data_IF_981482768125
#
_entry.id   IF_981482768125
#
_cell.length_a   1.000
_cell.length_b   1.000
_cell.length_c   1.000
_cell.angle_alpha   90.00
_cell.angle_beta   90.00
_cell.angle_gamma   90.00
#
_symmetry.space_group_name_H-M   'P 1'
#
loop_
_entity.id
_entity.type
_entity.pdbx_description
1 polymer ?
#
# COMPACT_ATOMS: atom_id res chain seq x y z
N UNK A 1 15.42 -14.27 -56.79
CA UNK A 1 14.24 -14.78 -54.88
C UNK A 1 14.88 -14.29 -53.79
N UNK A 2 14.21 -13.24 -53.14
CA UNK A 2 14.29 -12.62 -51.80
C UNK A 2 13.95 -13.61 -51.14
N UNK A 3 14.48 -14.80 -50.28
CA UNK A 3 14.15 -15.39 -49.25
C UNK A 3 13.71 -15.04 -48.16
N UNK A 4 12.65 -14.30 -47.19
CA UNK A 4 11.58 -13.70 -46.26
C UNK A 4 12.26 -14.60 -45.65
N UNK A 5 13.61 -14.39 -44.79
CA UNK A 5 14.01 -14.57 -43.19
C UNK A 5 12.73 -14.51 -41.96
N UNK A 6 11.94 -15.18 -42.19
CA UNK A 6 10.97 -15.17 -41.23
C UNK A 6 11.50 -15.57 -40.11
N UNK A 7 11.43 -14.60 -39.19
CA UNK A 7 11.55 -14.32 -37.53
C UNK A 7 10.43 -16.14 -36.72
N UNK A 8 11.31 -16.44 -36.26
CA UNK A 8 10.54 -17.97 -35.26
C UNK A 8 8.94 -17.06 -34.76
N UNK A 9 7.93 -17.65 -34.89
CA UNK A 9 6.41 -17.20 -34.56
C UNK A 9 6.93 -17.04 -32.56
N UNK A 10 6.76 -16.20 -32.35
CA UNK A 10 6.58 -16.02 -30.89
C UNK A 10 5.19 -15.96 -30.03
N UNK A 11 4.09 -16.95 -30.53
CA UNK A 11 2.83 -16.37 -31.19
C UNK A 11 2.05 -16.90 -29.77
N UNK A 12 3.09 -17.66 -28.81
CA UNK A 12 2.50 -17.91 -27.37
C UNK A 12 3.24 -17.40 -26.30
N UNK A 13 2.10 -16.01 -25.89
CA UNK A 13 2.18 -15.37 -24.83
C UNK A 13 1.72 -15.84 -23.61
N UNK A 14 2.28 -16.56 -22.79
CA UNK A 14 1.25 -16.88 -21.65
C UNK A 14 1.21 -16.40 -20.51
N UNK A 15 1.66 -15.40 -20.48
CA UNK A 15 1.74 -14.63 -19.87
C UNK A 15 2.03 -13.13 -19.99
N UNK A 16 0.61 -12.47 -20.30
CA UNK A 16 0.39 -10.79 -20.30
C UNK A 16 0.43 -9.97 -19.03
N UNK A 17 1.38 -9.06 -19.33
CA UNK A 17 0.49 -7.75 -18.40
C UNK A 17 -0.76 -8.01 -18.09
N UNK A 18 -1.68 -7.63 -18.61
CA UNK A 18 -3.00 -7.17 -17.92
C UNK A 18 -3.67 -8.62 -17.47
N UNK A 19 -3.44 -9.70 -17.84
CA UNK A 19 -3.50 -10.97 -16.73
C UNK A 19 -3.00 -11.04 -15.28
N UNK A 20 -1.68 -10.41 -14.97
CA UNK A 20 -0.60 -10.17 -13.61
C UNK A 20 -1.53 -9.29 -12.98
N UNK A 21 -1.79 -7.99 -13.61
CA UNK A 21 -2.41 -6.93 -13.19
C UNK A 21 -4.05 -7.21 -12.46
N UNK A 22 -4.72 -8.26 -13.62
CA UNK A 22 -6.12 -8.36 -12.65
C UNK A 22 -5.61 -9.40 -12.02
N UNK A 23 -5.27 -10.53 -11.63
CA UNK A 23 -4.88 -10.96 -11.18
C UNK A 23 -4.66 -10.28 -9.44
N UNK A 24 -3.82 -9.45 -9.68
CA UNK A 24 -3.56 -8.93 -7.98
C UNK A 24 -4.41 -7.62 -8.29
N UNK A 25 -5.34 -7.13 -8.73
CA UNK A 25 -6.91 -6.69 -8.08
C UNK A 25 -7.72 -7.70 -7.67
N UNK A 26 -7.84 -9.16 -7.81
CA UNK A 26 -8.70 -10.33 -7.74
C UNK A 26 -8.03 -10.34 -6.07
N UNK A 27 -6.58 -10.53 -5.71
CA UNK A 27 -5.93 -10.78 -5.35
C UNK A 27 -6.41 -9.88 -3.61
N UNK A 28 -6.50 -8.81 -3.93
CA UNK A 28 -6.61 -8.07 -3.00
C UNK A 28 -8.12 -8.04 -2.37
N UNK A 29 -8.79 -8.25 -3.15
CA UNK A 29 -10.37 -8.79 -2.62
C UNK A 29 -10.72 -8.93 -1.49
N UNK A 30 -9.75 -10.14 -0.69
CA UNK A 30 -10.28 -10.46 0.79
C UNK A 30 -9.53 -8.89 1.76
N UNK A 31 -8.51 -8.85 1.37
CA UNK A 31 -7.81 -7.16 2.04
C UNK A 31 -9.08 -6.31 2.21
N UNK A 32 -9.66 -6.01 0.94
CA UNK A 32 -10.49 -4.99 0.91
C UNK A 32 -11.80 -5.80 1.40
N UNK A 33 -12.42 -6.72 1.51
CA UNK A 33 -13.40 -7.04 2.11
C UNK A 33 -13.06 -7.05 3.77
N UNK A 34 -12.36 -7.27 4.12
CA UNK A 34 -12.10 -7.24 5.81
C UNK A 34 -11.96 -5.58 6.03
N UNK A 35 -11.20 -5.09 4.92
CA UNK A 35 -10.87 -3.34 5.56
C UNK A 35 -12.68 -2.99 5.54
N UNK A 36 -13.33 -3.70 4.65
CA UNK A 36 -15.21 -2.85 4.61
C UNK A 36 -15.56 -3.13 6.04
N UNK A 37 -15.56 -4.57 6.23
CA UNK A 37 -16.23 -5.12 7.54
C UNK A 37 -15.80 -4.44 8.25
N UNK A 38 -14.36 -3.88 8.88
CA UNK A 38 -14.02 -3.54 10.01
C UNK A 38 -14.23 -2.27 10.49
N UNK A 39 -13.98 -1.64 8.78
CA UNK A 39 -14.16 0.24 8.85
C UNK A 39 -15.81 1.07 7.89
N UNK A 40 -16.20 0.00 7.58
CA UNK A 40 -17.60 0.27 7.02
C UNK A 40 -17.28 0.78 5.30
N UNK A 41 -18.72 1.56 5.08
CA UNK A 41 -18.59 1.27 3.44
C UNK A 41 -17.44 2.31 3.00
N UNK A 42 -16.53 3.31 3.48
CA UNK A 42 -15.74 4.38 3.03
C UNK A 42 -14.94 3.88 1.88
N UNK A 43 -14.27 2.28 2.35
CA UNK A 43 -13.22 1.85 1.40
C UNK A 43 -13.64 1.85 -0.19
N UNK A 44 -15.07 1.29 -0.18
CA UNK A 44 -15.59 0.47 -1.30
C UNK A 44 -15.35 2.34 -2.20
N UNK A 45 -16.33 2.97 -1.68
CA UNK A 45 -16.46 4.53 -2.37
C UNK A 45 -15.68 4.92 -2.98
N UNK A 46 -14.21 4.97 -2.05
CA UNK A 46 -13.03 5.61 -2.26
C UNK A 46 -11.79 4.50 -3.40
N UNK A 47 -12.51 3.47 -3.63
CA UNK A 47 -11.87 2.76 -4.71
C UNK A 47 -13.00 2.66 -5.74
N UNK A 48 -14.11 3.42 -5.96
CA UNK A 48 -14.94 3.48 -6.84
C UNK A 48 -14.14 5.08 -7.46
N UNK A 49 -14.55 5.86 -6.96
CA UNK A 49 -13.93 7.06 -7.28
C UNK A 49 -12.53 7.20 -8.10
N UNK A 50 -11.55 6.24 -7.11
CA UNK A 50 -10.03 6.16 -7.47
C UNK A 50 -9.77 5.62 -9.16
N UNK A 51 -10.87 4.50 -9.42
CA UNK A 51 -11.08 3.65 -10.52
C UNK A 51 -11.80 4.79 -11.56
N UNK A 52 -12.55 5.70 -10.70
CA UNK A 52 -13.02 6.07 -12.26
C UNK A 52 -11.41 7.22 -12.64
N UNK A 53 -11.46 8.00 -11.44
CA UNK A 53 -10.74 8.74 -11.97
C UNK A 53 -9.11 8.42 -12.48
N UNK A 54 -8.63 7.26 -12.08
CA UNK A 54 -7.39 6.81 -13.05
C UNK A 54 -7.94 6.62 -14.37
N UNK A 55 -9.02 5.51 -14.71
CA UNK A 55 -8.96 5.45 -16.15
C UNK A 55 -9.53 6.32 -16.96
N UNK A 56 -10.00 7.85 -16.48
CA UNK A 56 -10.39 9.04 -16.74
C UNK A 56 -9.12 9.72 -17.03
N UNK A 57 -8.08 9.69 -16.13
CA UNK A 57 -6.79 10.88 -16.16
C UNK A 57 -5.92 9.75 -17.06
N UNK A 58 -5.95 8.74 -17.26
CA UNK A 58 -5.33 7.92 -18.03
C UNK A 58 -6.15 7.90 -19.70
N UNK A 59 -6.94 7.77 -19.66
CA UNK A 59 -7.68 8.14 -21.18
C UNK A 59 -7.25 9.69 -21.64
N UNK A 60 -7.44 10.46 -21.02
CA UNK A 60 -7.46 12.23 -21.08
C UNK A 60 -6.00 12.01 -21.71
N UNK A 61 -5.03 11.87 -21.21
CA UNK A 61 -3.51 12.04 -21.47
C UNK A 61 -3.09 10.88 -22.52
N UNK A 62 -3.58 10.17 -22.58
CA UNK A 62 -3.32 9.02 -24.06
C UNK A 62 -4.23 9.64 -25.19
N UNK A 63 -5.47 10.38 -24.78
CA UNK A 63 -5.72 11.09 -26.10
C UNK A 63 -5.41 11.86 -26.64
N UNK A 64 -4.94 12.94 -25.75
CA UNK A 64 -3.52 14.19 -25.93
C UNK A 64 -2.26 13.34 -26.45
N UNK A 65 -1.74 12.04 -26.25
CA UNK A 65 -0.52 11.67 -27.00
C UNK A 65 -0.84 11.19 -28.28
N UNK A 66 -2.43 11.12 -28.83
CA UNK A 66 -2.56 10.75 -29.65
C UNK A 66 -2.50 8.65 -29.91
N UNK A 67 -2.58 8.21 -28.31
CA UNK A 67 -2.03 6.96 -28.62
C UNK A 67 -3.77 6.47 -28.59
N UNK A 68 -4.19 5.10 -28.88
CA UNK A 68 -5.31 3.92 -28.52
C UNK A 68 -5.21 3.41 -27.19
N UNK A 69 -6.63 4.82 -26.50
CA UNK A 69 -7.02 4.45 -25.76
C UNK A 69 -7.55 3.16 -25.27
N UNK A 70 -8.44 2.52 -26.01
CA UNK A 70 -8.94 1.08 -25.52
C UNK A 70 -7.51 0.38 -25.53
N UNK A 71 -6.90 0.17 -26.37
CA UNK A 71 -5.67 -1.03 -25.69
C UNK A 71 -4.63 -0.96 -24.87
N UNK A 72 -4.85 0.49 -24.01
CA UNK A 72 -4.03 0.67 -22.98
C UNK A 72 -4.90 0.64 -21.50
N UNK A 73 -6.15 0.84 -21.67
CA UNK A 73 -7.13 0.34 -20.71
C UNK A 73 -7.23 -0.51 -20.32
N UNK A 74 -7.30 -1.43 -21.26
CA UNK A 74 -7.31 -3.00 -21.34
C UNK A 74 -5.89 -3.85 -20.08
N UNK A 75 -5.33 -2.89 -20.17
CA UNK A 75 -3.89 -3.45 -19.59
C UNK A 75 -3.74 -3.15 -17.38
N UNK A 76 -5.41 -3.10 -17.30
CA UNK A 76 -5.35 -2.74 -15.59
C UNK A 76 -4.59 -2.29 -14.51
N UNK A 77 -3.40 -0.97 -14.96
CA UNK A 77 -2.70 -0.81 -14.53
C UNK A 77 -3.04 0.30 -14.19
N UNK A 78 -3.62 1.43 -14.52
CA UNK A 78 -4.56 2.16 -14.06
C UNK A 78 -5.82 2.25 -12.71
N UNK A 79 -6.57 1.11 -13.21
CA UNK A 79 -7.33 0.19 -12.13
C UNK A 79 -6.72 -0.12 -11.07
N UNK A 80 -5.54 -0.56 -11.25
CA UNK A 80 -4.79 -1.06 -9.99
C UNK A 80 -4.03 0.06 -9.39
N UNK A 81 -3.40 0.77 -9.95
CA UNK A 81 -3.11 2.19 -9.08
C UNK A 81 -3.98 2.69 -8.49
N UNK A 82 -4.76 2.84 -8.81
CA UNK A 82 -6.19 3.80 -8.44
C UNK A 82 -6.72 2.96 -7.16
N UNK A 83 -6.40 1.99 -7.03
CA UNK A 83 -7.45 0.59 -6.16
C UNK A 83 -5.89 0.88 -5.03
N UNK A 84 -4.97 0.64 -5.42
CA UNK A 84 -3.60 0.33 -4.26
C UNK A 84 -3.90 1.72 -3.80
N UNK A 85 -3.82 3.00 -4.06
CA UNK A 85 -4.08 4.09 -3.29
C UNK A 85 -5.46 4.56 -2.68
N UNK A 86 -6.12 3.60 -3.07
CA UNK A 86 -7.79 3.98 -2.48
C UNK A 86 -7.42 3.12 -1.26
N UNK A 87 -7.16 2.39 -1.19
CA UNK A 87 -6.58 1.25 0.28
C UNK A 87 -6.04 1.77 1.04
N UNK A 88 -5.20 2.79 0.80
CA UNK A 88 -3.89 2.95 1.96
C UNK A 88 -4.31 4.69 2.40
N UNK A 89 -5.89 5.28 1.59
CA UNK A 89 -6.22 6.32 2.12
C UNK A 89 -7.04 5.96 3.73
N UNK A 90 -7.92 7.12 4.61
CA UNK A 90 -8.52 6.65 5.19
C UNK A 90 -9.78 6.50 4.55
N UNK A 91 -10.78 5.50 5.05
CA UNK A 91 -12.23 5.62 4.42
C UNK A 91 -12.88 6.79 3.91
N UNK A 92 -12.80 7.53 5.08
CA UNK A 92 -13.59 8.67 4.94
C UNK A 92 -13.26 10.23 4.43
N UNK A 93 -12.02 9.83 4.31
CA UNK A 93 -11.26 10.72 3.33
C UNK A 93 -12.21 11.84 2.10
N UNK A 94 -12.54 13.20 2.36
CA UNK A 94 -13.01 13.83 0.95
C UNK A 94 -12.83 13.10 -0.10
N UNK A 95 -14.24 13.24 -1.10
CA UNK A 95 -14.02 12.87 -2.43
C UNK A 95 -12.62 13.71 -3.11
N UNK A 96 -12.45 14.88 -2.92
CA UNK A 96 -11.20 15.73 -3.93
C UNK A 96 -9.75 15.21 -3.57
N UNK A 97 -9.56 14.75 -2.29
CA UNK A 97 -8.41 13.94 -1.97
C UNK A 97 -8.12 12.90 -2.72
N UNK A 98 -8.93 12.02 -2.78
CA UNK A 98 -9.00 10.66 -3.58
C UNK A 98 -8.55 11.23 -5.06
N UNK A 99 -9.42 12.37 -5.51
CA UNK A 99 -9.75 12.54 -7.10
C UNK A 99 -7.91 12.81 -7.20
N UNK A 100 -7.67 14.01 -6.93
CA UNK A 100 -6.46 14.51 -6.76
C UNK A 100 -5.25 13.61 -6.30
N UNK A 101 -4.91 13.11 -5.76
CA UNK A 101 -4.13 11.96 -5.47
C UNK A 101 -4.03 11.04 -6.68
N UNK A 102 -4.98 10.33 -6.85
CA UNK A 102 -4.60 9.30 -7.83
C UNK A 102 -4.81 9.86 -9.76
N UNK A 103 -5.45 11.41 -9.71
CA UNK A 103 -4.68 12.09 -10.75
C UNK A 103 -3.10 12.20 -10.72
N UNK A 104 -2.71 12.84 -9.67
CA UNK A 104 -1.34 12.88 -9.24
C UNK A 104 -0.54 11.22 -9.90
N UNK A 105 -0.76 10.66 -9.34
CA UNK A 105 -0.59 9.03 -9.63
C UNK A 105 -0.46 9.18 -11.26
N UNK A 106 -1.40 9.15 -11.77
CA UNK A 106 -1.84 8.43 -12.96
C UNK A 106 -0.70 9.97 -13.98
N UNK A 107 -0.99 10.89 -13.75
CA UNK A 107 -0.59 11.91 -14.88
C UNK A 107 0.91 12.00 -14.48
N UNK A 108 1.35 12.42 -13.25
CA UNK A 108 2.51 12.76 -12.97
C UNK A 108 3.47 11.50 -12.76
N UNK A 109 2.91 10.62 -12.54
CA UNK A 109 3.95 9.82 -11.69
C UNK A 109 4.25 8.75 -12.65
N UNK A 110 3.09 8.01 -13.28
CA UNK A 110 3.15 7.31 -14.47
C UNK A 110 2.84 7.49 -15.91
N UNK A 111 2.10 8.70 -16.47
CA UNK A 111 1.90 9.09 -17.65
C UNK A 111 3.53 9.80 -17.91
N UNK A 112 3.74 10.76 -17.56
CA UNK A 112 4.31 11.98 -18.21
C UNK A 112 5.63 11.14 -17.97
N UNK A 113 6.34 9.99 -17.45
CA UNK A 113 7.29 9.09 -18.16
C UNK A 113 7.18 8.44 -19.11
N UNK A 114 6.06 8.29 -19.44
CA UNK A 114 5.82 7.15 -20.84
C UNK A 114 4.77 6.01 -20.95
N UNK A 115 5.10 5.98 -19.67
CA UNK A 115 3.24 5.07 -19.17
C UNK A 115 3.80 3.82 -18.47
N UNK A 116 3.17 2.43 -18.60
CA UNK A 116 3.71 1.03 -18.13
C UNK A 116 5.32 0.78 -18.34
N UNK A 117 5.73 0.64 -17.90
CA UNK A 117 6.77 -0.47 -17.82
C UNK A 117 8.25 1.14 -17.94
N UNK A 118 7.89 2.48 -17.66
CA UNK A 118 8.45 3.20 -18.17
C UNK A 118 8.60 4.35 -16.36
N UNK A 119 7.28 4.37 -15.36
CA UNK A 119 7.47 4.15 -14.58
C UNK A 119 8.97 4.54 -13.63
N UNK A 120 9.74 5.08 -13.12
CA UNK A 120 10.63 5.12 -11.89
C UNK A 120 10.34 4.65 -10.76
N UNK A 121 9.35 5.02 -10.73
CA UNK A 121 8.55 4.50 -9.03
C UNK A 121 7.40 3.78 -9.33
N UNK A 122 6.69 3.67 -7.72
CA UNK A 122 5.27 2.87 -7.62
C UNK A 122 4.47 4.03 -7.58
N UNK A 123 3.42 4.33 -8.84
CA UNK A 123 2.70 5.71 -9.19
C UNK A 123 1.57 5.78 -7.67
N UNK A 124 1.31 4.32 -7.14
CA UNK A 124 -0.05 4.46 -5.79
C UNK A 124 0.70 5.26 -4.99
N UNK A 125 1.92 4.86 -4.96
CA UNK A 125 2.87 5.53 -3.33
C UNK A 125 3.48 6.91 -3.61
N UNK A 126 3.72 7.49 -5.03
CA UNK A 126 3.62 8.76 -5.21
C UNK A 126 2.63 9.58 -4.72
N UNK A 127 1.16 9.16 -5.45
CA UNK A 127 0.31 9.62 -5.22
C UNK A 127 -0.23 9.93 -3.62
N UNK A 128 -0.02 8.62 -2.84
CA UNK A 128 -0.50 8.49 -1.76
C UNK A 128 0.94 9.52 -0.80
N UNK A 129 2.59 9.09 -1.08
CA UNK A 129 2.94 10.44 -0.38
C UNK A 129 2.92 11.95 -0.79
N UNK A 130 2.25 12.42 -1.66
CA UNK A 130 2.34 13.57 -1.90
C UNK A 130 0.59 14.26 -1.21
N UNK A 131 -0.51 13.54 -1.40
CA UNK A 131 -1.30 13.97 -0.01
C UNK A 131 -0.77 13.40 1.59
N UNK A 132 -0.07 12.61 1.56
CA UNK A 132 0.26 12.53 3.21
C UNK A 132 1.25 13.84 3.67
N UNK A 133 2.35 14.43 2.65
CA UNK A 133 2.80 15.67 2.86
C UNK A 133 1.62 16.60 3.16
N UNK A 134 0.86 16.86 1.50
CA UNK A 134 0.33 18.14 1.64
C UNK A 134 -1.19 18.32 2.41
N UNK A 135 -1.35 17.36 2.69
CA UNK A 135 -3.03 16.82 3.75
C UNK A 135 -2.86 15.48 4.83
N UNK A 136 -2.17 16.12 5.75
CA UNK A 136 -1.43 14.96 6.96
C UNK A 136 -2.71 15.04 7.78
N UNK A 137 -3.23 15.91 8.61
CA UNK A 137 -5.00 16.10 8.99
C UNK A 137 -5.54 14.86 8.59
N UNK A 138 -6.12 15.37 7.49
CA UNK A 138 -6.92 13.94 6.68
C UNK A 138 -6.52 12.63 6.24
N UNK A 139 -5.29 12.77 5.76
CA UNK A 139 -4.55 11.34 5.88
C UNK A 139 -4.15 10.57 7.34
N UNK A 140 -4.16 11.32 8.79
CA UNK A 140 -4.21 10.75 10.03
C UNK A 140 -5.58 10.40 10.73
N UNK A 141 -6.74 10.62 9.88
CA UNK A 141 -8.20 10.79 9.99
C UNK A 141 -8.65 8.90 10.23
N UNK A 142 -8.81 8.26 10.59
CA UNK A 142 -8.70 6.87 10.37
C UNK A 142 -10.07 6.93 11.08
N UNK A 143 -11.10 5.73 11.13
CA UNK A 143 -11.59 5.84 11.79
C UNK A 143 -11.70 4.43 12.76
N UNK A 144 -12.24 4.00 13.85
CA UNK A 144 -12.07 3.18 14.84
C UNK A 144 -12.60 1.95 14.26
N UNK A 145 -11.88 1.00 14.52
CA UNK A 145 -12.90 -0.70 14.21
C UNK A 145 -14.02 -0.45 14.94
N UNK A 146 -15.15 -1.23 14.56
CA UNK A 146 -16.67 -1.53 14.49
C UNK A 146 -16.78 -1.90 15.95
N UNK A 147 -16.26 -2.79 16.70
CA UNK A 147 -16.12 -3.43 17.75
C UNK A 147 -15.81 -1.96 19.30
N UNK A 148 -14.62 -1.20 18.77
CA UNK A 148 -14.28 -0.18 19.49
C UNK A 148 -15.07 1.27 19.43
N UNK A 149 -15.98 1.26 18.11
CA UNK A 149 -16.62 2.61 17.76
C UNK A 149 -17.61 2.77 18.59
N UNK A 150 -17.87 4.60 18.74
CA UNK A 150 -18.87 4.55 19.59
C UNK A 150 -20.08 5.01 19.06
N UNK A 151 -19.95 5.07 17.40
CA UNK A 151 -20.97 5.66 16.49
C UNK A 151 -20.40 5.23 14.79
N UNK A 152 -20.96 4.01 14.30
CA UNK A 152 -20.79 3.66 13.14
C UNK A 152 -21.75 4.19 12.34
N UNK A 153 -21.05 5.02 11.00
CA UNK A 153 -21.67 5.79 10.19
C UNK A 153 -22.61 4.40 8.82
N UNK A 154 -23.61 4.47 9.02
CA UNK A 154 -24.43 4.00 7.58
C UNK A 154 -24.26 4.05 6.34
N UNK A 155 -23.99 3.49 5.48
CA UNK A 155 -23.83 3.43 4.00
C UNK A 155 -24.48 4.91 3.57
N UNK A 156 -25.60 5.27 3.71
CA UNK A 156 -25.77 6.93 3.13
C UNK A 156 -24.70 7.71 3.83
N UNK A 157 -24.86 7.53 5.47
CA UNK A 157 -24.09 8.77 6.32
C UNK A 157 -22.52 8.35 5.72
N UNK A 158 -22.18 7.65 5.46
CA UNK A 158 -20.42 7.66 4.36
C UNK A 158 -20.63 8.41 3.52
N UNK A 159 -21.50 8.06 2.76
CA UNK A 159 -21.30 8.87 1.46
C UNK A 159 -21.50 9.88 1.39
N UNK A 160 -22.47 11.37 2.43
CA UNK A 160 -22.62 12.02 2.18
C UNK A 160 -21.60 12.42 3.05
N UNK A 161 -20.70 11.96 4.16
CA UNK A 161 -19.76 12.21 4.44
C UNK A 161 -18.16 12.59 3.76
N UNK A 162 -18.04 11.86 2.65
CA UNK A 162 -17.50 12.18 2.04
C UNK A 162 -17.59 12.93 0.94
N UNK A 163 -18.40 13.28 0.86
CA UNK A 163 -18.99 14.52 -0.32
C UNK A 163 -18.98 16.15 0.13
N UNK A 164 -19.72 15.95 1.38
CA UNK A 164 -20.55 17.36 2.27
C UNK A 164 -19.66 17.53 3.81
N UNK A 165 -18.78 16.23 3.93
CA UNK A 165 -18.39 16.21 5.16
C UNK A 165 -19.03 16.46 7.07
N UNK A 166 -20.33 16.35 6.27
CA UNK A 166 -21.22 15.97 7.43
C UNK A 166 -22.24 14.70 7.20
N UNK A 167 -22.49 13.46 8.20
CA UNK A 167 -23.68 12.71 8.49
C UNK A 167 -24.93 13.67 8.34
N UNK A 168 -26.07 12.64 8.02
CA UNK A 168 -27.23 13.08 8.17
C UNK A 168 -27.78 13.57 9.25
N UNK A 169 -27.46 13.37 10.61
CA UNK A 169 -27.22 13.64 11.97
C UNK A 169 -26.68 15.14 12.03
N UNK A 170 -25.99 15.57 11.38
CA UNK A 170 -25.46 16.50 10.82
C UNK A 170 -23.74 16.22 11.88
N UNK A 171 -23.60 14.83 12.33
CA UNK A 171 -22.20 14.79 12.57
C UNK A 171 -20.91 14.96 12.15
N UNK A 172 -20.30 15.55 12.34
CA UNK A 172 -18.54 15.74 12.09
C UNK A 172 -17.58 14.51 11.95
N UNK A 173 -16.61 14.65 11.50
CA UNK A 173 -15.59 13.20 11.35
C UNK A 173 -14.72 13.44 12.82
N UNK A 174 -14.59 14.41 13.89
CA UNK A 174 -14.68 14.45 15.35
C UNK A 174 -15.21 13.64 15.70
N UNK A 175 -16.62 13.55 15.66
CA UNK A 175 -17.57 12.67 16.70
C UNK A 175 -17.11 11.18 16.35
N UNK A 176 -17.36 10.70 14.83
CA UNK A 176 -17.12 9.25 14.23
C UNK A 176 -15.65 8.96 14.71
N UNK A 177 -14.63 9.61 15.09
CA UNK A 177 -13.17 9.26 15.58
C UNK A 177 -13.26 8.53 16.74
N UNK A 178 -14.52 9.36 17.81
CA UNK A 178 -14.41 8.83 19.60
C UNK A 178 -14.74 7.52 19.68
N UNK A 179 -13.55 7.10 20.39
CA UNK A 179 -14.05 5.63 20.73
C UNK A 179 -15.10 5.65 22.03
N UNK A 180 -15.61 4.50 22.34
CA UNK A 180 -16.51 4.03 23.46
C UNK A 180 -16.18 4.60 24.70
N UNK A 181 -14.39 5.02 24.86
CA UNK A 181 -13.81 5.80 26.00
C UNK A 181 -13.88 7.32 25.71
N UNK A 182 -14.04 8.11 24.80
CA UNK A 182 -13.78 9.26 24.53
C UNK A 182 -12.52 9.46 24.16
N UNK A 183 -11.80 9.04 24.15
CA UNK A 183 -10.61 8.95 23.43
C UNK A 183 -10.32 8.97 21.55
N UNK A 184 -9.97 9.85 20.90
CA UNK A 184 -9.91 9.85 19.42
C UNK A 184 -8.66 9.10 19.13
N UNK A 185 -8.86 7.71 18.81
CA UNK A 185 -8.37 6.71 18.08
C UNK A 185 -7.79 6.76 16.57
N UNK A 186 -6.68 6.69 16.43
CA UNK A 186 -6.01 6.36 15.16
C UNK A 186 -5.45 4.59 15.42
N UNK A 187 -5.28 4.30 13.97
CA UNK A 187 -4.02 3.10 13.64
C UNK A 187 -3.33 2.70 14.95
N UNK A 188 -3.33 1.31 15.04
CA UNK A 188 -2.59 1.06 16.21
C UNK A 188 -1.39 2.03 16.30
N UNK A 189 -0.44 1.94 15.13
CA UNK A 189 0.91 2.55 15.11
C UNK A 189 0.75 3.78 15.49
N UNK A 190 -0.01 4.57 14.76
CA UNK A 190 -0.62 6.10 15.46
C UNK A 190 -1.07 6.07 16.85
N UNK A 191 -1.81 5.50 17.47
CA UNK A 191 -1.81 5.23 18.90
C UNK A 191 -0.91 5.43 19.80
N UNK A 192 0.29 3.94 19.54
CA UNK A 192 1.59 3.78 20.34
C UNK A 192 2.33 4.87 20.02
N UNK A 193 2.78 5.56 18.60
CA UNK A 193 3.25 6.84 18.69
C UNK A 193 3.22 8.46 19.36
N UNK A 194 1.42 8.49 19.14
CA UNK A 194 1.21 9.74 20.19
C UNK A 194 0.89 9.64 20.95
N UNK A 195 1.02 8.33 21.66
CA UNK A 195 0.58 8.15 23.32
C UNK A 195 1.90 8.03 23.83
N UNK A 196 3.44 7.51 23.10
CA UNK A 196 4.46 7.54 23.36
C UNK A 196 4.85 9.14 23.74
N UNK A 197 4.44 10.11 22.72
CA UNK A 197 5.18 11.18 23.06
C UNK A 197 4.67 12.02 23.74
N UNK A 198 2.88 11.98 24.15
CA UNK A 198 2.64 12.41 24.93
C UNK A 198 2.94 11.90 26.34
N UNK A 199 4.07 10.71 26.62
CA UNK A 199 4.47 10.54 28.10
C UNK A 199 4.16 9.19 28.48
N UNK A 200 3.21 8.63 28.12
CA UNK A 200 2.86 7.27 28.66
C UNK A 200 3.63 6.55 28.46
N UNK A 201 3.83 5.52 29.04
CA UNK A 201 4.15 4.57 29.69
C UNK A 201 4.10 3.34 28.36
N UNK A 202 4.36 2.45 27.97
CA UNK A 202 3.98 1.15 27.49
C UNK A 202 3.06 0.26 27.60
N UNK A 203 2.86 -0.11 29.02
CA UNK A 203 2.24 -0.99 29.93
C UNK A 203 0.90 -0.09 29.93
N UNK A 204 0.71 0.72 30.21
CA UNK A 204 -0.39 2.01 29.85
C UNK A 204 -1.10 1.57 28.43
N UNK A 205 -0.25 2.20 27.50
CA UNK A 205 -0.79 1.96 26.05
C UNK A 205 -1.20 0.76 25.58
N UNK A 206 -0.57 -0.58 26.27
CA UNK A 206 -1.16 -1.56 25.56
C UNK A 206 -2.75 -2.18 26.35
N UNK A 207 -2.80 -1.28 27.95
CA UNK A 207 -4.02 -1.25 28.11
C UNK A 207 -5.40 -0.67 27.24
N UNK A 208 -4.68 0.11 25.75
CA UNK A 208 -6.03 1.23 25.34
C UNK A 208 -6.87 -0.42 24.99
N UNK A 209 -8.20 -0.19 24.74
CA UNK A 209 -9.18 -0.80 23.50
C UNK A 209 -8.76 -1.21 22.39
N UNK A 210 -8.15 -0.42 21.52
CA UNK A 210 -7.42 -1.06 20.14
C UNK A 210 -6.36 -2.08 20.26
N UNK A 211 -6.05 -2.07 21.65
CA UNK A 211 -4.80 -3.44 22.17
C UNK A 211 -5.77 -4.81 22.55
N UNK A 212 -6.35 -4.10 23.57
CA UNK A 212 -7.52 -5.38 24.06
C UNK A 212 -7.31 -6.58 23.48
N UNK A 213 -7.68 -7.74 23.75
CA UNK A 213 -7.46 -8.84 23.27
C UNK A 213 -6.75 -9.21 21.73
N UNK A 214 -6.39 -8.39 21.35
CA UNK A 214 -5.47 -8.36 20.22
C UNK A 214 -4.01 -8.38 20.11
N UNK A 215 -3.05 -8.62 19.35
CA UNK A 215 -1.31 -9.26 19.15
C UNK A 215 -1.45 -7.64 18.49
N UNK A 216 -1.81 -7.28 17.43
CA UNK A 216 -1.54 -6.02 16.97
C UNK A 216 -2.29 -4.99 16.69
N UNK A 217 -3.67 -5.06 17.43
CA UNK A 217 -4.76 -4.12 17.14
C UNK A 217 -5.90 -4.90 16.84
N UNK A 218 -6.83 -4.22 17.34
CA UNK A 218 -8.57 -5.28 17.12
C UNK A 218 -8.85 -4.76 15.52
N UNK A 219 -9.15 -5.74 14.77
CA UNK A 219 -9.38 -5.39 13.52
C UNK A 219 -7.96 -5.22 12.47
N UNK A 220 -7.02 -4.70 12.82
CA UNK A 220 -6.13 -4.18 12.01
C UNK A 220 -5.08 -5.71 11.73
N UNK A 221 -5.05 -6.66 12.96
CA UNK A 221 -4.89 -7.94 12.81
C UNK A 221 -5.47 -8.60 11.81
N UNK A 222 -6.44 -8.78 11.44
CA UNK A 222 -7.51 -8.99 10.44
C UNK A 222 -7.34 -9.01 9.20
N UNK A 223 -7.15 -7.65 8.79
CA UNK A 223 -6.81 -6.70 7.53
C UNK A 223 -5.65 -7.15 7.41
N UNK A 224 -4.90 -6.97 7.92
CA UNK A 224 -3.16 -7.58 8.07
C UNK A 224 -3.39 -9.07 7.01
N UNK A 225 -4.14 -9.89 7.65
CA UNK A 225 -4.10 -11.60 7.40
C UNK A 225 -5.15 -11.50 6.22
N UNK A 226 -5.77 -11.05 5.99
CA UNK A 226 -7.06 -11.10 4.68
C UNK A 226 -5.56 -10.51 3.29
N UNK A 227 -4.69 -9.30 3.53
CA UNK A 227 -3.96 -9.10 2.96
C UNK A 227 -2.76 -10.03 2.38
N UNK A 228 -2.37 -11.15 3.80
CA UNK A 228 -1.59 -12.21 4.02
C UNK A 228 -2.11 -13.34 3.45
N UNK A 229 -3.54 -13.63 3.30
CA UNK A 229 -4.28 -14.88 2.33
C UNK A 229 -4.24 -14.05 1.02
N UNK A 230 -4.15 -12.66 0.10
CA UNK A 230 -4.37 -12.54 -1.23
C UNK A 230 -2.60 -12.47 -1.44
N UNK A 231 -1.61 -12.34 -0.84
CA UNK A 231 -0.33 -12.64 -1.39
C UNK A 231 -0.36 -13.67 -1.12
N UNK A 232 -0.37 -14.53 -0.55
CA UNK A 232 -0.09 -16.27 -0.73
C UNK A 232 -0.51 -16.55 -1.73
N UNK A 233 -2.10 -16.46 -2.57
CA UNK A 233 -2.39 -16.86 -3.54
C UNK A 233 -1.52 -16.14 -4.47
N UNK A 234 -1.27 -14.57 -4.78
CA UNK A 234 -0.09 -14.19 -5.67
C UNK A 234 0.87 -15.02 -5.85
N UNK A 235 1.74 -15.86 -4.76
CA UNK A 235 2.62 -16.63 -4.65
C UNK A 235 2.33 -18.10 -5.15
N UNK A 236 1.20 -18.26 -4.79
CA UNK A 236 0.56 -19.79 -5.40
C UNK A 236 0.32 -19.74 -6.89
N UNK A 237 -0.63 -18.99 -7.76
CA UNK A 237 -0.10 -18.43 -8.60
C UNK A 237 0.88 -17.92 -9.64
N UNK A 238 2.13 -17.89 -9.18
CA UNK A 238 3.41 -17.61 -9.17
C UNK A 238 3.42 -16.68 -10.00
N UNK A 239 2.70 -15.25 -9.77
CA UNK A 239 2.89 -14.40 -10.17
C UNK A 239 3.96 -13.17 -9.51
N UNK A 240 3.56 -13.18 -8.37
CA UNK A 240 4.95 -12.59 -7.58
C UNK A 240 6.35 -13.75 -7.58
N UNK A 241 7.09 -12.90 -7.10
CA UNK A 241 8.48 -13.94 -6.53
C UNK A 241 8.42 -13.81 -5.01
N UNK A 242 8.93 -14.91 -4.29
CA UNK A 242 8.87 -15.01 -3.04
C UNK A 242 10.20 -13.86 -2.40
N UNK A 243 10.87 -14.14 -3.22
CA UNK A 243 12.32 -13.19 -2.47
C UNK A 243 11.94 -11.69 -1.80
N UNK A 244 11.01 -11.04 -2.51
CA UNK A 244 10.88 -9.92 -2.30
C UNK A 244 9.91 -9.53 -0.54
N UNK A 245 8.59 -10.27 -0.87
CA UNK A 245 7.83 -10.18 0.67
C UNK A 245 8.67 -11.13 1.67
N UNK A 246 9.82 -12.37 1.85
CA UNK A 246 10.10 -13.01 2.50
C UNK A 246 11.44 -12.06 3.21
N UNK A 247 12.10 -11.55 2.27
CA UNK A 247 13.43 -10.84 2.65
C UNK A 247 12.85 -9.57 3.06
N UNK A 248 11.29 -8.34 3.16
CA UNK A 248 11.18 -7.43 3.27
C UNK A 248 10.59 -7.82 4.84
N UNK A 249 9.69 -8.71 4.94
CA UNK A 249 9.27 -9.30 6.41
C UNK A 249 10.15 -9.66 7.07
N UNK A 250 11.19 -10.63 6.86
CA UNK A 250 12.17 -11.11 7.65
C UNK A 250 13.29 -9.94 8.16
N UNK A 251 13.64 -8.90 7.44
CA UNK A 251 14.28 -8.23 7.96
C UNK A 251 13.41 -6.86 8.48
N UNK A 252 12.25 -6.72 8.86
CA UNK A 252 11.76 -6.13 9.02
C UNK A 252 11.26 -6.82 10.87
N UNK A 253 10.92 -8.09 10.58
CA UNK A 253 10.84 -8.74 12.02
C UNK A 253 12.29 -8.45 13.15
N UNK A 254 13.00 -9.03 12.56
CA UNK A 254 14.70 -8.36 13.02
C UNK A 254 15.22 -7.40 13.33
N UNK A 255 15.05 -6.23 12.80
CA UNK A 255 15.30 -4.87 13.25
C UNK A 255 14.12 -4.67 14.34
N UNK A 256 12.77 -4.62 14.06
CA UNK A 256 12.05 -4.70 15.67
C UNK A 256 12.33 -5.45 17.03
N UNK A 257 12.56 -6.79 16.11
CA UNK A 257 13.05 -7.89 17.46
C UNK A 257 14.29 -7.48 17.97
N UNK A 258 15.00 -6.73 17.59
CA UNK A 258 16.40 -6.26 18.01
C UNK A 258 16.00 -5.07 19.12
N UNK A 259 15.49 -4.00 18.20
CA UNK A 259 15.12 -2.71 18.82
C UNK A 259 14.04 -3.02 20.14
N UNK A 260 13.35 -4.01 20.20
CA UNK A 260 12.51 -4.23 20.93
C UNK A 260 13.26 -4.93 22.33
N UNK A 261 14.16 -5.56 22.10
CA UNK A 261 15.33 -6.14 23.32
C UNK A 261 16.17 -5.14 23.67
N UNK A 262 16.78 -3.95 23.24
CA UNK A 262 17.56 -3.33 23.21
C UNK A 262 16.68 -2.19 24.06
N UNK A 263 15.51 -1.64 23.67
CA UNK A 263 14.52 -0.48 24.51
C UNK A 263 13.01 -0.13 24.47
N UNK A 264 12.92 -2.08 25.32
CA UNK A 264 11.44 -2.41 25.38
C UNK A 264 10.27 -0.76 25.78
N UNK A 265 11.08 -0.39 26.90
CA UNK A 265 9.95 0.86 27.30
C UNK A 265 9.76 1.81 25.69
N UNK A 266 10.29 1.78 24.55
CA UNK A 266 10.11 2.99 23.56
C UNK A 266 9.45 2.66 22.41
N UNK A 267 10.02 1.21 22.24
CA UNK A 267 9.73 0.51 20.86
C UNK A 267 8.81 -0.34 21.05
N UNK A 268 7.95 -0.64 19.90
CA UNK A 268 6.96 -1.32 19.43
C UNK A 268 7.03 -2.89 19.47
N UNK A 269 6.62 -3.62 20.09
CA UNK A 269 6.97 -5.08 19.63
C UNK A 269 6.62 -5.77 18.46
N UNK A 270 7.79 -6.84 18.11
CA UNK A 270 7.91 -7.46 16.35
C UNK A 270 6.26 -7.46 16.10
N UNK A 271 5.41 -7.83 16.53
CA UNK A 271 4.08 -8.31 16.10
C UNK A 271 3.31 -7.11 15.76
N UNK A 272 3.35 -5.73 16.07
CA UNK A 272 2.45 -4.78 16.27
C UNK A 272 3.54 -3.97 14.38
N UNK A 273 4.74 -4.66 14.39
CA UNK A 273 5.24 -4.39 12.58
C UNK A 273 4.86 -4.86 11.86
N UNK A 274 4.52 -6.46 12.14
CA UNK A 274 3.96 -7.57 11.30
C UNK A 274 2.95 -7.28 10.76
N UNK A 275 1.94 -7.56 11.81
CA UNK A 275 0.57 -7.48 11.79
C UNK A 275 -0.47 -6.19 12.17
N UNK A 276 0.07 -5.02 11.93
CA UNK A 276 -0.35 -3.55 12.14
C UNK A 276 -0.12 -2.74 10.71
N UNK A 277 -0.67 -1.91 10.39
CA UNK A 277 -0.41 -0.91 9.31
C UNK A 277 0.05 -1.27 7.93
N UNK A 278 -0.02 -1.05 7.11
CA UNK A 278 0.07 -1.62 5.84
C UNK A 278 1.82 -2.45 5.59
N UNK A 279 1.49 -3.28 6.45
CA UNK A 279 2.93 -3.67 6.25
C UNK A 279 2.64 -5.39 5.22
N UNK A 280 1.61 -5.32 5.46
CA UNK A 280 1.58 -6.88 4.25
C UNK A 280 0.65 -6.35 3.09
N UNK A 281 0.15 -5.78 2.80
CA UNK A 281 -0.23 -4.90 1.35
C UNK A 281 0.90 -4.73 0.78
N UNK A 282 1.60 -3.75 1.97
CA UNK A 282 3.41 -3.15 1.72
C UNK A 282 4.24 -4.61 0.80
N UNK A 283 4.20 -5.17 1.16
CA UNK A 283 4.91 -6.97 1.10
C UNK A 283 4.44 -7.32 0.17
N UNK A 284 3.52 -7.84 -0.14
CA UNK A 284 2.72 -8.35 -1.21
C UNK A 284 1.72 -7.69 -2.76
N UNK A 285 1.63 -6.68 -2.32
CA UNK A 285 1.03 -6.04 -3.32
C UNK A 285 2.00 -4.75 -4.22
N UNK A 286 2.68 -3.78 -2.93
CA UNK A 286 3.49 -2.66 -3.51
C UNK A 286 5.08 -3.13 -3.96
N UNK A 287 5.15 -3.88 -2.92
CA UNK A 287 6.73 -3.92 -2.94
C UNK A 287 7.14 -5.04 -4.35
N UNK A 288 6.29 -5.76 -4.86
CA UNK A 288 6.28 -6.78 -5.65
C UNK A 288 5.62 -6.38 -7.59
N UNK A 289 5.72 -4.69 -7.30
CA UNK A 289 5.42 -4.09 -8.78
C UNK A 289 6.80 -4.75 -9.47
N UNK A 290 6.36 -5.50 -10.46
CA UNK A 290 6.86 -5.66 -11.72
C UNK A 290 7.98 -4.79 -12.20
N UNK A 291 7.36 -3.33 -12.72
CA UNK A 291 8.15 -2.46 -13.16
C UNK A 291 9.26 -1.90 -12.65
N UNK A 292 8.84 -1.68 -10.67
CA UNK A 292 9.65 -0.82 -10.30
C UNK A 292 10.80 -1.44 -9.22
N UNK A 293 9.94 -2.62 -8.88
CA UNK A 293 11.01 -3.33 -8.10
C UNK A 293 12.83 -4.47 -9.25
N UNK A 294 13.06 -4.81 -8.33
CA UNK A 294 14.71 -5.15 -9.02
C UNK A 294 14.16 -6.28 -9.78
N UNK A 295 15.01 -6.58 -11.06
CA UNK A 295 15.00 -8.03 -12.04
C UNK A 295 15.39 -9.30 -11.68
N UNK A 296 16.51 -8.67 -10.73
CA UNK A 296 17.78 -10.06 -10.31
C UNK A 296 17.00 -10.88 -8.72
N UNK A 297 17.27 -12.33 -8.87
CA UNK A 297 16.74 -12.91 -7.50
C UNK A 297 17.83 -12.24 -6.69
N UNK A 298 19.21 -12.02 -6.33
CA UNK A 298 19.76 -11.27 -5.34
C UNK A 298 19.55 -10.31 -4.86
N UNK A 299 19.29 -9.23 -6.37
CA UNK A 299 18.86 -7.79 -6.28
C UNK A 299 17.67 -7.94 -5.05
N UNK A 300 16.95 -8.54 -5.70
CA UNK A 300 15.09 -8.43 -5.14
C UNK A 300 15.22 -8.96 -3.40
N UNK A 301 16.61 -9.62 -2.58
CA UNK A 301 16.35 -9.84 -1.16
C UNK A 301 17.17 -8.77 -0.84
N UNK A 302 17.77 -8.36 -1.55
CA UNK A 302 18.66 -6.52 -1.36
C UNK A 302 17.61 -5.62 -1.21
N UNK A 303 16.94 -5.71 -2.31
CA UNK A 303 15.77 -4.59 -2.07
C UNK A 303 14.45 -4.59 -0.67
N UNK A 304 14.18 -5.55 -1.07
CA UNK A 304 13.14 -6.22 0.10
C UNK A 304 13.92 -6.07 1.35
N UNK A 305 15.06 -6.53 1.77
CA UNK A 305 15.60 -6.03 2.76
C UNK A 305 15.57 -4.92 3.31
N UNK A 306 16.32 -3.78 2.19
CA UNK A 306 16.50 -2.52 2.38
C UNK A 306 15.13 -1.47 2.56
N UNK A 307 13.85 -1.94 2.25
CA UNK A 307 12.40 -1.73 2.58
C UNK A 307 11.95 -2.32 3.44
N UNK A 308 12.43 -3.09 4.12
CA UNK A 308 12.65 -3.51 5.62
C UNK A 308 12.99 -2.70 6.92
N UNK A 309 14.48 -2.51 6.55
CA UNK A 309 15.09 -1.38 7.38
C UNK A 309 14.49 -0.24 7.49
N UNK A 310 14.23 0.34 6.09
CA UNK A 310 13.77 1.46 6.38
C UNK A 310 12.51 1.73 6.51
N UNK A 311 11.69 0.55 6.51
CA UNK A 311 10.02 0.99 7.50
C UNK A 311 10.50 1.21 8.57
N UNK A 312 11.65 -0.11 9.18
CA UNK A 312 11.69 0.22 10.60
C UNK A 312 12.14 0.81 11.19
N UNK A 313 12.96 1.59 10.38
CA UNK A 313 13.65 3.20 10.89
C UNK A 313 12.32 4.14 10.62
N UNK A 314 11.75 4.58 9.70
CA UNK A 314 10.47 5.75 10.21
C UNK A 314 9.64 4.94 10.86
N UNK A 315 9.21 4.09 11.31
CA UNK A 315 8.38 3.67 12.27
C UNK A 315 8.96 3.86 13.86
N UNK A 316 10.11 3.57 14.01
CA UNK A 316 10.87 3.72 15.32
C UNK A 316 11.14 5.26 15.26
N UNK A 317 11.77 5.57 14.63
CA UNK A 317 12.59 7.56 14.87
C UNK A 317 11.51 7.96 13.96
N UNK A 318 11.23 7.90 13.07
CA UNK A 318 10.69 9.02 11.99
C UNK A 318 9.71 9.78 12.07
N UNK A 319 8.83 10.70 11.83
CA UNK A 319 7.96 11.64 12.62
C UNK A 319 6.65 10.29 12.37
N UNK A 320 6.22 9.74 11.13
CA UNK A 320 5.52 9.29 10.62
C UNK A 320 5.05 7.99 11.18
N UNK A 321 3.35 7.62 11.72
CA UNK A 321 3.71 6.26 11.97
C UNK A 321 3.58 4.88 11.33
N UNK A 322 3.02 4.93 10.20
CA UNK A 322 3.49 3.97 9.41
C UNK A 322 4.62 4.77 8.26
N UNK A 323 5.67 3.37 7.76
CA UNK A 323 6.90 4.34 6.78
C UNK A 323 7.00 3.14 5.60
N UNK A 324 6.02 2.46 5.34
CA UNK A 324 5.81 1.31 3.91
C UNK A 324 6.05 2.29 3.08
N UNK A 325 5.22 3.59 2.21
CA UNK A 325 5.16 4.30 1.45
C UNK A 325 6.25 4.63 0.82
N UNK A 326 7.02 5.51 1.99
CA UNK A 326 8.36 6.19 2.11
C UNK A 326 9.37 5.24 1.26
N UNK A 327 9.08 4.23 2.27
CA UNK A 327 10.67 3.03 2.10
C UNK A 327 10.65 2.19 0.68
N UNK A 328 8.90 2.19 0.23
CA UNK A 328 9.07 1.90 -1.15
C UNK A 328 9.81 2.67 -2.31
N UNK A 329 9.37 3.94 -1.72
CA UNK A 329 10.33 4.85 -2.48
C UNK A 329 11.67 4.95 -2.53
N UNK A 330 11.83 5.20 -1.44
CA UNK A 330 13.72 5.38 -1.56
C UNK A 330 13.94 3.52 -1.64
N UNK A 331 13.34 2.48 -1.81
CA UNK A 331 14.28 1.71 -1.62
C UNK A 331 13.97 1.44 -3.82
N UNK A 332 12.72 2.11 -4.22
CA UNK A 332 12.69 2.32 -6.04
C UNK A 332 13.92 3.04 -6.11
N UNK A 333 14.73 3.54 -5.46
CA UNK A 333 15.43 4.87 -6.34
C UNK A 333 17.02 4.40 -6.53
N UNK A 334 16.84 2.74 -5.51
CA UNK A 334 18.24 2.20 -5.35
C UNK A 334 18.07 1.14 -6.09
N UNK A 335 17.13 0.80 -7.13
CA UNK A 335 17.07 -0.76 -8.11
C UNK A 335 17.25 -0.69 -8.77
N UNK A 336 18.04 0.68 -9.73
CA UNK A 336 19.07 0.40 -11.03
C UNK A 336 20.41 0.12 -10.31
N UNK A 337 21.43 0.67 -9.41
CA UNK A 337 22.00 0.38 -8.54
C UNK A 337 22.26 -0.96 -7.98
N UNK A 338 21.08 -1.59 -7.75
CA UNK A 338 20.68 -3.09 -7.14
C UNK A 338 21.32 -3.51 -8.05
N UNK A 339 20.52 -3.38 -9.16
CA UNK A 339 20.56 -4.55 -10.58
C UNK A 339 21.47 -4.46 -11.41
N UNK A 340 22.19 -3.39 -11.62
CA UNK A 340 23.77 -2.76 -11.48
C UNK A 340 24.78 -3.78 -11.07
N UNK A 341 24.95 -4.12 -9.51
CA UNK A 341 25.56 -4.79 -8.94
C UNK A 341 25.54 -6.19 -8.53
N UNK A 342 23.95 -6.87 -9.13
CA UNK A 342 23.71 -7.94 -8.99
C UNK A 342 23.03 -9.04 -10.58
N UNK A 343 23.78 -8.55 -11.19
CA UNK A 343 23.64 -8.81 -12.81
C UNK A 343 24.13 -10.60 -12.44
N UNK A 344 23.23 -11.45 -13.06
CA UNK A 344 23.42 -12.47 -13.09
C UNK A 344 24.38 -13.13 -14.09
N UNK A 345 25.50 -14.05 -13.70
CA UNK A 345 27.10 -14.06 -15.12
C UNK A 345 26.34 -14.71 -16.16
N UNK A 346 26.95 -14.32 -17.13
CA UNK A 346 26.26 -15.12 -18.42
C UNK A 346 27.02 -16.50 -18.73
N UNK A 347 26.04 -17.52 -18.64
CA UNK A 347 25.89 -18.86 -18.78
C UNK A 347 27.50 -18.93 -20.18
N UNK A 348 28.16 -19.70 -19.31
CA UNK A 348 30.04 -20.21 -19.91
C UNK A 348 30.98 -19.59 -19.93
N UNK A 349 31.21 -18.82 -18.55
CA UNK A 349 32.48 -17.80 -18.30
C UNK A 349 32.86 -18.38 -16.93
N UNK A 350 34.14 -18.60 -17.04
CA UNK A 350 35.15 -19.21 -16.28
C UNK A 350 35.14 -18.13 -14.97
N UNK A 351 35.09 -18.57 -13.73
CA UNK A 351 35.44 -17.67 -12.32
C UNK A 351 36.81 -17.20 -12.48
N UNK A 352 36.66 -15.49 -13.15
CA UNK A 352 38.09 -14.87 -12.79
C UNK A 352 37.94 -14.47 -11.03
#
# INVERSE_FOLDING_TARGET
MVFRIASSPYTHNQRQTSRIMLLVVIAALPGIAAQTWFFGWGTLFQIVLAAITALVAEAIVLRLRKQSVASHLQDYSALLTGLLLAVSIPPLAPWWMVVLGTGFAIIIAKQLYGGLGQNPFNPAMIGYVVLLISFPVQMTSWLPPYEIAATTPDMLDTLRMIFTGHTASGGDMTLLRIGIDGISQATPLDTFKTSLRAGHSVEQIMQYPIYSGALAGVGWQWVNLAWLVGGVFLLWQKAIRWHIPVSFLLTLALCAALGWLFSPATLASPQLHLLSGATMLGAFFILTDPVTASTTNRGRLIFGALAGVLVWLIRSFGGYPDGVAFAVLLANTTVPLIDYYTRPRVYGHRKG
#
